data_IF_221179530262
#
_entry.id   IF_221179530262
#
_cell.length_a   1.000
_cell.length_b   1.000
_cell.length_c   1.000
_cell.angle_alpha   90.00
_cell.angle_beta   90.00
_cell.angle_gamma   90.00
#
_symmetry.space_group_name_H-M   'P 1'
#
loop_
_entity.id
_entity.type
_entity.pdbx_description
1 polymer ?
#
# COMPACT_ATOMS: atom_id res chain seq x y z
N UNK A 1 -10.03 -6.99 4.21
CA UNK A 1 -8.64 -7.43 4.92
C UNK A 1 -8.53 -8.77 4.97
N UNK A 2 -9.48 -9.41 5.61
CA UNK A 2 -8.75 -10.97 5.23
C UNK A 2 -8.41 -11.18 4.22
N UNK A 3 -8.99 -11.06 2.69
CA UNK A 3 -7.96 -11.49 1.72
C UNK A 3 -6.55 -11.12 1.52
N UNK A 4 -6.19 -10.49 2.69
CA UNK A 4 -4.59 -9.58 2.53
C UNK A 4 -4.01 -11.12 2.98
N UNK A 5 -4.20 -11.79 3.71
CA UNK A 5 -3.99 -12.94 4.46
C UNK A 5 -2.71 -12.50 5.62
N UNK A 6 -2.85 -11.38 6.32
CA UNK A 6 -2.00 -10.81 7.34
C UNK A 6 -2.35 -11.59 8.33
N UNK A 7 -0.60 -12.29 8.87
CA UNK A 7 -0.73 -12.63 10.44
C UNK A 7 -0.11 -11.94 11.17
N UNK A 8 -0.61 -12.73 12.61
CA UNK A 8 -0.05 -11.96 14.14
C UNK A 8 1.21 -11.90 14.06
N UNK A 9 2.01 -10.60 14.80
CA UNK A 9 3.37 -10.07 14.43
C UNK A 9 4.17 -9.60 13.27
N UNK A 10 3.55 -9.80 12.06
CA UNK A 10 3.59 -9.59 10.88
C UNK A 10 3.90 -8.09 10.81
N UNK A 11 5.07 -7.77 10.41
CA UNK A 11 4.94 -5.78 9.91
C UNK A 11 4.72 -5.91 8.75
N UNK A 12 3.98 -4.94 8.71
CA UNK A 12 2.93 -4.29 7.54
C UNK A 12 2.92 -2.76 7.76
N UNK A 13 3.29 -2.50 6.21
CA UNK A 13 3.41 -0.66 6.05
C UNK A 13 1.96 -0.19 5.26
N UNK A 14 1.29 0.88 6.19
CA UNK A 14 0.18 1.26 5.51
C UNK A 14 0.59 2.43 5.18
N UNK A 15 0.60 3.20 3.67
CA UNK A 15 0.84 4.09 3.18
C UNK A 15 -0.24 4.61 2.83
N UNK A 16 -0.58 6.31 3.13
CA UNK A 16 -1.69 7.04 2.93
C UNK A 16 -2.60 6.44 4.20
N UNK A 17 -2.56 6.50 5.27
CA UNK A 17 -2.93 5.89 6.31
C UNK A 17 -3.98 6.85 6.51
N UNK A 18 -4.38 8.13 6.39
CA UNK A 18 -5.56 8.77 6.48
C UNK A 18 -5.92 8.65 7.73
N UNK A 19 -7.43 8.52 8.12
CA UNK A 19 -8.20 8.24 9.20
C UNK A 19 -7.85 6.83 10.19
N UNK A 20 -7.13 5.40 9.48
CA UNK A 20 -6.83 4.75 9.67
C UNK A 20 -7.60 3.44 9.65
N UNK A 21 -8.36 3.73 8.41
CA UNK A 21 -9.39 2.96 8.05
C UNK A 21 -8.50 0.94 7.36
N UNK A 22 -7.43 1.26 6.78
CA UNK A 22 -6.73 0.09 6.45
C UNK A 22 -5.59 0.15 7.58
N UNK A 23 -5.40 0.70 8.99
CA UNK A 23 -4.59 0.62 9.94
C UNK A 23 -5.24 -0.14 11.01
N UNK A 24 -6.98 0.30 11.47
CA UNK A 24 -7.37 -0.62 12.64
C UNK A 24 -7.59 -1.89 12.14
N UNK A 25 -8.24 -2.27 10.81
CA UNK A 25 -8.60 -4.21 11.10
C UNK A 25 -6.93 -4.38 10.90
N UNK A 26 -5.69 -3.91 10.58
CA UNK A 26 -4.55 -4.57 10.89
C UNK A 26 -3.82 -4.83 12.27
N UNK A 27 -4.38 -3.97 12.66
CA UNK A 27 -3.74 -3.99 14.35
C UNK A 27 -4.69 -4.84 15.09
N UNK A 28 -6.00 -5.00 14.55
CA UNK A 28 -6.92 -6.14 15.21
C UNK A 28 -6.97 -8.07 14.60
N UNK A 29 -5.82 -7.37 13.56
CA UNK A 29 -5.25 -8.86 12.76
C UNK A 29 -4.23 -9.15 14.07
N UNK A 30 -3.74 -8.22 14.55
CA UNK A 30 -2.21 -8.51 15.70
C UNK A 30 -0.92 -8.32 14.32
N UNK A 31 -0.72 -7.02 13.85
CA UNK A 31 -0.02 -6.72 13.23
C UNK A 31 0.52 -5.81 13.57
N UNK A 32 2.19 -5.45 13.37
CA UNK A 32 2.68 -4.26 13.06
C UNK A 32 2.90 -3.29 12.37
N UNK A 33 1.97 -2.00 12.82
CA UNK A 33 1.56 -1.33 11.81
C UNK A 33 2.72 -0.24 11.93
N UNK A 34 3.53 -0.07 10.30
CA UNK A 34 3.93 1.38 10.18
C UNK A 34 3.03 2.20 9.09
N UNK A 35 2.43 3.20 10.02
CA UNK A 35 1.56 4.16 9.12
C UNK A 35 2.03 4.94 8.83
N UNK A 36 1.98 5.51 7.51
CA UNK A 36 2.51 7.22 7.13
C UNK A 36 1.30 7.64 6.28
N UNK A 37 1.37 9.25 6.82
CA UNK A 37 0.71 9.81 6.56
C UNK A 37 1.36 11.08 6.73
N UNK A 38 1.21 12.11 5.65
CA UNK A 38 1.48 13.57 5.30
C UNK A 38 0.82 14.29 6.12
N UNK A 39 -0.76 14.26 5.90
CA UNK A 39 -1.64 15.48 6.90
C UNK A 39 -1.11 15.56 8.36
N UNK A 40 -0.86 16.27 8.75
CA UNK A 40 -0.84 16.48 10.01
C UNK A 40 -1.50 16.52 11.08
N UNK A 41 -3.06 17.02 10.24
CA UNK A 41 -4.25 16.94 11.24
C UNK A 41 -4.33 15.60 11.44
N UNK A 42 -4.56 14.32 10.29
CA UNK A 42 -4.26 12.92 10.05
C UNK A 42 -3.76 12.51 11.01
N UNK A 43 -2.32 12.79 10.81
CA UNK A 43 -1.09 12.07 11.97
C UNK A 43 -1.50 12.13 12.84
N UNK A 44 -1.79 13.45 13.77
CA UNK A 44 -2.65 13.70 15.13
C UNK A 44 -3.22 12.87 15.42
N UNK A 45 -4.42 12.65 14.73
CA UNK A 45 -5.20 11.60 14.84
C UNK A 45 -4.92 10.16 15.30
N UNK A 46 -4.48 9.74 14.45
CA UNK A 46 -3.82 8.40 13.97
C UNK A 46 -3.22 8.08 15.44
N UNK A 47 -2.03 9.30 15.86
CA UNK A 47 -1.23 9.19 17.25
C UNK A 47 -2.01 8.50 18.35
N UNK A 48 -3.16 9.60 18.54
CA UNK A 48 -4.56 9.95 19.65
C UNK A 48 -5.09 7.99 19.38
N UNK A 49 -5.65 8.10 18.10
CA UNK A 49 -6.62 7.25 18.17
C UNK A 49 -5.55 5.47 18.76
N UNK A 50 -4.79 5.43 18.41
CA UNK A 50 -3.86 3.88 18.49
C UNK A 50 -2.91 4.18 19.51
N UNK A 51 -2.52 5.15 20.10
CA UNK A 51 -1.50 5.46 21.46
C UNK A 51 -1.38 4.17 22.17
N UNK A 52 -2.10 3.33 22.13
CA UNK A 52 -1.67 1.93 22.93
C UNK A 52 -1.58 0.87 22.15
N UNK A 53 -1.56 0.73 20.64
CA UNK A 53 -1.08 -0.41 19.70
C UNK A 53 -0.15 -0.32 19.01
N UNK A 54 0.52 -1.35 18.67
CA UNK A 54 1.77 -1.95 18.20
C UNK A 54 1.53 -0.86 16.72
N UNK A 55 1.50 0.18 16.48
CA UNK A 55 2.26 1.15 15.72
C UNK A 55 2.71 2.19 15.88
N UNK A 56 3.60 2.16 14.45
CA UNK A 56 4.61 3.36 14.40
C UNK A 56 4.04 4.45 13.35
N UNK A 57 3.86 5.66 13.89
CA UNK A 57 3.63 6.56 12.86
C UNK A 57 4.95 7.36 11.85
N UNK A 58 4.81 7.23 11.17
CA UNK A 58 6.07 8.49 10.20
C UNK A 58 4.69 9.42 9.95
N UNK A 59 5.23 10.71 9.32
CA UNK A 59 4.15 12.21 9.35
C UNK A 59 5.41 12.52 8.50
N UNK A 60 4.70 12.18 7.23
CA UNK A 60 5.63 12.88 5.76
C UNK A 60 5.70 12.51 4.52
N UNK A 61 6.66 12.61 3.52
CA UNK A 61 6.11 12.07 2.44
C UNK A 61 6.52 10.69 2.08
N UNK A 62 5.28 9.90 1.64
CA UNK A 62 5.81 8.17 1.21
C UNK A 62 6.99 8.12 0.60
N UNK A 63 7.48 8.96 -0.29
CA UNK A 63 8.29 8.65 -1.57
C UNK A 63 9.96 8.94 -1.12
N UNK A 64 9.48 9.71 0.65
CA UNK A 64 11.17 9.99 1.17
C UNK A 64 10.96 8.62 2.34
N UNK A 65 10.27 7.84 2.45
CA UNK A 65 10.45 6.65 3.58
C UNK A 65 11.42 5.92 3.37
N UNK A 66 12.27 5.90 4.15
CA UNK A 66 13.47 4.58 3.98
C UNK A 66 12.69 3.73 5.06
N UNK A 67 12.55 2.40 3.71
CA UNK A 67 12.22 1.12 4.02
C UNK A 67 12.36 0.16 4.87
N UNK A 68 11.81 -0.24 5.61
CA UNK A 68 12.28 -1.24 6.55
C UNK A 68 13.26 -2.15 6.39
N UNK A 69 14.18 -2.46 7.13
CA UNK A 69 15.36 -3.59 6.70
C UNK A 69 15.37 -4.97 6.91
N UNK A 70 13.84 -5.31 7.60
CA UNK A 70 13.37 -6.72 8.17
C UNK A 70 12.23 -6.68 7.14
N UNK A 71 12.09 -8.24 6.92
CA UNK A 71 10.56 -8.61 5.70
C UNK A 71 9.13 -7.62 6.61
N UNK A 72 8.50 -7.09 5.21
CA UNK A 72 7.13 -6.44 5.61
C UNK A 72 6.44 -6.99 4.57
N UNK A 73 4.99 -6.76 4.85
CA UNK A 73 4.04 -6.29 3.69
C UNK A 73 3.02 -4.81 3.56
N UNK A 74 3.26 -4.47 2.85
CA UNK A 74 1.98 -3.39 2.09
C UNK A 74 0.94 -3.40 2.19
N UNK A 75 -0.04 -2.80 2.79
CA UNK A 75 -1.24 -3.02 2.51
C UNK A 75 -2.08 -1.45 2.46
N UNK A 76 -1.97 -0.94 1.66
CA UNK A 76 -2.41 0.80 1.46
C UNK A 76 -3.32 0.67 0.62
N UNK A 77 -4.05 2.00 0.85
CA UNK A 77 -4.65 3.09 -0.15
C UNK A 77 -3.85 4.15 -0.45
N UNK A 78 -2.77 4.20 -0.93
CA UNK A 78 -2.05 5.21 -1.38
C UNK A 78 -2.46 6.41 -2.32
N UNK A 79 -2.60 7.61 -1.83
CA UNK A 79 -3.06 8.72 -3.43
C UNK A 79 -2.44 8.36 -4.31
N UNK A 80 -3.30 8.58 -5.59
CA UNK A 80 -3.38 7.90 -7.21
C UNK A 80 -2.39 8.84 -7.70
N UNK A 81 -1.55 9.92 -7.16
CA UNK A 81 -0.79 10.68 -8.02
C UNK A 81 0.61 9.69 -7.73
N UNK A 82 0.48 9.32 -6.73
CA UNK A 82 2.16 8.85 -6.25
C UNK A 82 2.27 7.42 -6.50
N UNK A 83 1.08 6.66 -6.89
CA UNK A 83 1.16 5.16 -7.24
C UNK A 83 2.47 4.55 -8.08
N UNK A 84 3.12 5.21 -9.01
CA UNK A 84 3.90 4.54 -9.69
C UNK A 84 5.10 4.81 -9.07
N UNK A 85 5.22 6.23 -8.77
CA UNK A 85 6.72 6.26 -7.68
C UNK A 85 7.01 5.45 -6.67
N UNK A 86 5.74 5.21 -5.45
CA UNK A 86 5.74 4.78 -4.98
C UNK A 86 6.21 2.90 -4.96
N UNK A 87 5.63 2.53 -6.01
CA UNK A 87 5.67 0.86 -6.54
C UNK A 87 7.39 0.71 -7.09
N UNK A 88 7.91 2.01 -7.77
CA UNK A 88 9.05 1.98 -7.81
C UNK A 88 10.28 1.95 -6.23
N UNK A 89 10.08 2.51 -5.79
CA UNK A 89 10.42 2.32 -4.09
C UNK A 89 10.30 1.02 -3.38
N UNK A 90 9.28 0.59 -3.72
CA UNK A 90 8.74 -0.61 -3.23
C UNK A 90 9.65 -1.84 -3.55
N UNK A 91 9.22 -1.48 -5.25
CA UNK A 91 9.97 -3.23 -5.95
C UNK A 91 11.44 -2.88 -5.95
N UNK A 92 12.19 -1.79 -5.15
CA UNK A 92 13.71 -2.19 -5.65
C UNK A 92 14.48 -3.46 -5.20
N UNK A 93 15.51 -3.78 -5.76
CA UNK A 93 16.07 -4.85 -5.38
C UNK A 93 16.45 -5.23 -4.06
N UNK A 94 16.82 -3.95 -2.65
CA UNK A 94 16.98 -4.15 -1.66
C UNK A 94 16.13 -3.86 -0.76
N UNK A 95 14.85 -3.62 -1.63
CA UNK A 95 13.80 -3.73 -0.73
C UNK A 95 13.31 -5.06 -0.16
N UNK A 96 12.91 -5.09 1.71
CA UNK A 96 12.72 -6.86 1.89
C UNK A 96 11.31 -6.83 2.39
N UNK A 97 10.56 -5.96 1.07
CA UNK A 97 9.24 -6.35 0.98
C UNK A 97 8.64 -7.50 0.24
N UNK A 98 7.75 -8.38 1.34
CA UNK A 98 7.15 -9.92 0.74
C UNK A 98 6.25 -9.94 -0.03
N UNK A 99 5.00 -8.91 0.37
CA UNK A 99 4.12 -8.83 -0.54
C UNK A 99 3.69 -7.31 -0.41
N UNK A 100 2.90 -6.98 -1.90
CA UNK A 100 1.47 -5.59 -1.55
C UNK A 100 0.41 -6.18 -1.41
N UNK A 101 -0.37 -5.39 -1.19
CA UNK A 101 -1.96 -5.27 -1.82
C UNK A 101 -1.94 -3.91 -1.41
N UNK A 102 -2.80 -3.37 -2.76
CA UNK A 102 -2.85 -1.80 -3.00
C UNK A 102 -3.94 -1.74 -3.35
N UNK A 103 -4.76 -0.51 -2.58
CA UNK A 103 -6.02 0.11 -3.37
C UNK A 103 -5.81 0.99 -4.32
N UNK A 104 -5.67 0.85 -5.59
CA UNK A 104 -5.83 1.31 -6.45
C UNK A 104 -6.76 1.90 -7.55
N UNK A 105 -6.81 2.62 -8.75
CA UNK A 105 -7.70 3.14 -9.25
C UNK A 105 -7.81 2.03 -10.69
N UNK A 106 -8.73 1.56 -10.79
CA UNK A 106 -8.46 0.05 -11.75
C UNK A 106 -8.22 0.62 -12.62
N UNK A 107 -8.44 1.35 -14.09
CA UNK A 107 -7.34 1.79 -15.01
C UNK A 107 -5.87 1.90 -14.66
N UNK A 108 -5.17 2.35 -13.65
CA UNK A 108 -4.09 2.39 -13.54
C UNK A 108 -3.72 0.94 -12.72
N UNK A 109 -4.26 0.05 -12.56
CA UNK A 109 -3.83 -1.46 -11.84
C UNK A 109 -4.03 -2.34 -13.23
N UNK A 110 -5.03 -2.16 -14.02
CA UNK A 110 -4.89 -2.87 -15.07
C UNK A 110 -3.68 -2.33 -16.37
N UNK A 111 -3.44 -1.11 -16.78
CA UNK A 111 -2.21 -0.60 -16.88
C UNK A 111 -0.74 -1.42 -16.67
N UNK A 112 -0.73 -1.54 -15.28
CA UNK A 112 0.47 -2.53 -14.19
C UNK A 112 0.58 -3.75 -14.71
N UNK A 113 -0.47 -4.40 -14.79
CA UNK A 113 -1.00 -5.74 -14.99
C UNK A 113 -0.64 -6.68 -16.53
N UNK A 114 -1.15 -5.35 -17.24
CA UNK A 114 -1.15 -6.09 -18.46
C UNK A 114 -0.03 -5.49 -19.65
N UNK A 115 0.47 -4.62 -19.55
CA UNK A 115 1.97 -3.56 -20.14
C UNK A 115 2.93 -4.98 -19.48
N UNK A 116 2.91 -5.78 -18.35
CA UNK A 116 3.40 -6.80 -17.67
C UNK A 116 5.16 -5.97 -17.71
N UNK A 117 6.40 -6.83 -17.41
CA UNK A 117 7.41 -6.52 -17.36
C UNK A 117 8.28 -5.99 -18.84
N UNK A 118 7.10 -5.64 -20.12
CA UNK A 118 7.76 -5.36 -21.60
C UNK A 118 7.37 -4.07 -21.64
N UNK A 119 6.27 -3.06 -21.18
CA UNK A 119 5.95 -2.09 -21.38
C UNK A 119 7.17 -1.19 -21.59
N UNK A 120 7.41 -0.11 -22.67
CA UNK A 120 7.90 0.87 -22.37
C UNK A 120 6.80 2.14 -22.45
N UNK A 121 6.15 2.69 -21.47
CA UNK A 121 6.15 3.82 -21.34
C UNK A 121 6.51 4.44 -21.03
N UNK A 122 6.67 5.81 -20.89
CA UNK A 122 7.14 7.19 -20.62
C UNK A 122 6.79 7.63 -19.40
N UNK A 123 5.51 6.74 -19.16
CA UNK A 123 4.42 7.23 -17.73
C UNK A 123 4.10 5.80 -16.98
N UNK A 124 5.09 4.71 -17.20
CA UNK A 124 4.88 3.33 -16.48
C UNK A 124 5.83 3.10 -15.01
N UNK A 125 6.03 2.36 -14.24
CA UNK A 125 6.80 2.23 -13.56
C UNK A 125 8.38 1.90 -14.04
N UNK A 126 8.10 1.97 -15.20
CA UNK A 126 9.34 1.28 -15.99
C UNK A 126 9.72 -0.74 -15.82
N UNK A 127 10.82 -0.97 -16.39
CA UNK A 127 10.64 -2.66 -16.16
C UNK A 127 10.38 -3.19 -15.13
N UNK A 128 9.66 -3.47 -14.50
CA UNK A 128 9.29 -4.33 -13.16
C UNK A 128 10.20 -5.63 -12.87
N UNK A 129 10.87 -5.56 -12.14
CA UNK A 129 11.89 -6.58 -11.52
C UNK A 129 10.94 -8.53 -11.74
N UNK A 130 11.72 -9.06 -12.72
CA UNK A 130 10.99 -10.47 -13.65
C UNK A 130 10.67 -11.02 -12.11
N UNK A 131 11.11 -10.85 -10.52
CA UNK A 131 10.82 -11.68 -9.64
C UNK A 131 9.34 -11.37 -8.71
N UNK A 132 8.52 -10.61 -9.06
CA UNK A 132 7.44 -10.09 -9.06
C UNK A 132 6.04 -10.24 -10.10
N UNK A 133 5.36 -11.04 -9.40
CA UNK A 133 3.95 -11.17 -9.82
C UNK A 133 3.07 -10.29 -9.72
N UNK A 134 2.06 -9.08 -10.89
CA UNK A 134 1.17 -8.58 -10.11
C UNK A 134 -0.26 -8.99 -10.71
N UNK A 135 -1.00 -8.99 -10.00
CA UNK A 135 -2.27 -9.74 -10.41
C UNK A 135 -3.68 -8.64 -9.98
N UNK A 136 -4.44 -8.28 -10.78
CA UNK A 136 -5.55 -7.57 -10.55
C UNK A 136 -6.12 -8.38 -9.12
N UNK A 137 -6.65 -8.20 -8.18
CA UNK A 137 -7.70 -8.88 -6.76
C UNK A 137 -9.11 -8.27 -7.33
N UNK A 138 -9.52 -8.34 -5.69
CA UNK A 138 -10.89 -7.70 -5.48
C UNK A 138 -11.33 -6.53 -5.87
N UNK A 139 -12.09 -6.41 -6.68
CA UNK A 139 -12.97 -4.99 -6.79
C UNK A 139 -13.77 -4.59 -5.98
N UNK A 140 -12.97 -2.99 -6.09
CA UNK A 140 -14.12 -2.43 -4.65
C UNK A 140 -15.26 -1.76 -4.90
N UNK A 141 -16.15 -1.78 -4.49
CA UNK A 141 -17.28 -0.47 -5.14
C UNK A 141 -16.99 0.42 -4.43
N UNK A 142 -17.36 1.66 -5.18
CA UNK A 142 -17.07 3.38 -4.71
C UNK A 142 -17.82 3.22 -3.23
N UNK A 143 -18.97 2.88 -2.88
CA UNK A 143 -19.53 2.54 -1.46
C UNK A 143 -18.85 2.41 -0.48
N UNK A 144 -17.31 1.84 -0.86
CA UNK A 144 -16.64 1.30 0.32
C UNK A 144 -15.82 2.64 1.03
N UNK A 145 -15.68 3.47 0.32
CA UNK A 145 -14.72 4.72 0.81
C UNK A 145 -15.74 5.58 0.96
N UNK A 146 -15.62 6.49 1.93
CA UNK A 146 -15.92 7.65 2.92
C UNK A 146 -14.59 8.66 2.69
N UNK A 147 -14.85 10.02 1.61
CA UNK A 147 -16.21 10.35 0.85
C UNK A 147 -15.57 9.47 -0.55
N UNK A 148 -16.92 8.81 -1.48
CA UNK A 148 -16.37 7.72 -2.57
C UNK A 148 -15.91 8.48 -3.59
N UNK A 149 -15.13 7.81 -4.15
CA UNK A 149 -14.21 8.30 -5.07
C UNK A 149 -14.85 8.35 -6.31
N UNK A 150 -14.46 9.13 -7.36
CA UNK A 150 -14.76 9.36 -8.85
C UNK A 150 -15.06 8.08 -9.30
N UNK A 151 -13.99 7.09 -9.35
CA UNK A 151 -13.84 5.89 -10.24
C UNK A 151 -13.58 4.85 -9.56
N UNK A 152 -13.92 3.60 -10.05
CA UNK A 152 -14.05 2.35 -9.67
C UNK A 152 -12.12 2.09 -9.20
N UNK A 153 -12.31 1.27 -8.42
CA UNK A 153 -11.16 0.79 -7.13
C UNK A 153 -10.91 -0.63 -7.38
N UNK A 154 -9.53 -1.32 -7.21
CA UNK A 154 -9.62 -2.66 -7.16
C UNK A 154 -8.10 -3.07 -6.53
N UNK A 155 -7.68 -3.86 -5.81
CA UNK A 155 -7.01 -3.92 -4.96
C UNK A 155 -5.91 -4.99 -6.46
N UNK A 156 -4.73 -4.18 -6.21
CA UNK A 156 -3.33 -4.75 -6.77
C UNK A 156 -2.62 -5.69 -5.73
N UNK A 157 -2.27 -6.88 -6.53
CA UNK A 157 -1.73 -8.06 -5.47
C UNK A 157 -0.22 -7.84 -6.03
N UNK A 158 0.65 -7.80 -5.26
CA UNK A 158 2.46 -7.93 -5.98
C UNK A 158 2.80 -8.92 -4.77
N UNK A 159 3.35 -10.11 -5.48
CA UNK A 159 4.06 -10.86 -4.65
C UNK A 159 4.89 -11.35 -5.17
N UNK A 160 5.85 -12.34 -4.62
CA UNK A 160 7.34 -12.95 -4.94
C UNK A 160 6.46 -13.75 -5.46
N UNK A 161 7.55 -14.39 -6.94
CA UNK A 161 7.78 -15.52 -7.73
C UNK A 161 8.62 -16.23 -7.15
#
# INVERSE_FOLDING_TARGET
MADAGVRSGELVLDVGAGRGALTAPLLDAGARVIAVERHPGRAAYLRERFASRDMTLVTGDALALRLPRRPFRVVASPPYAITTQLLRLLLTPDSRMTAADLVLQRAAARRLTQDGPRGPGPRGPGRLPRHWDLRLGLALPRRAFTPPPRVDSVVLRVRRR
#
